data_IF_052813911176
#
_entry.id   IF_052813911176
#
_cell.length_a   1.000
_cell.length_b   1.000
_cell.length_c   1.000
_cell.angle_alpha   90.00
_cell.angle_beta   90.00
_cell.angle_gamma   90.00
#
_symmetry.space_group_name_H-M   'P 1'
#
loop_
_entity.id
_entity.type
_entity.pdbx_description
1 polymer ?
#
# COMPACT_ATOMS: atom_id res chain seq x y z
N UNK A 1 -9.56 25.47 -9.59
CA UNK A 1 -10.21 24.41 -9.91
C UNK A 1 -8.93 23.22 -10.07
N UNK A 2 -7.93 23.13 -11.59
CA UNK A 2 -7.14 22.49 -11.64
C UNK A 2 -6.17 21.70 -10.59
N UNK A 3 -6.00 22.86 -9.55
CA UNK A 3 -4.97 22.32 -7.82
C UNK A 3 -5.98 21.13 -7.33
N UNK A 4 -7.14 21.23 -7.41
CA UNK A 4 -8.15 19.85 -6.99
C UNK A 4 -8.01 18.90 -7.97
N UNK A 5 -8.06 19.17 -9.10
CA UNK A 5 -7.51 18.00 -9.81
C UNK A 5 -6.13 17.01 -9.86
N UNK A 6 -5.48 17.59 -10.04
CA UNK A 6 -4.24 17.45 -9.17
C UNK A 6 -3.77 16.69 -8.22
N UNK A 7 -4.30 17.30 -7.10
CA UNK A 7 -4.52 16.54 -5.77
C UNK A 7 -5.31 15.28 -5.97
N UNK A 8 -6.58 15.46 -6.39
CA UNK A 8 -7.68 14.13 -6.28
C UNK A 8 -6.78 13.50 -7.31
N UNK A 9 -6.06 13.63 -8.27
CA UNK A 9 -5.22 12.58 -9.10
C UNK A 9 -3.99 11.88 -8.06
N UNK A 10 -3.50 12.68 -7.33
CA UNK A 10 -2.44 12.24 -6.25
C UNK A 10 -2.77 11.16 -5.34
N UNK A 11 -4.05 11.34 -5.08
CA UNK A 11 -4.57 11.31 -3.80
C UNK A 11 -4.96 9.40 -4.65
N UNK A 12 -5.60 9.76 -5.83
CA UNK A 12 -6.35 8.15 -6.31
C UNK A 12 -4.81 7.64 -7.00
N UNK A 13 -4.09 7.97 -7.41
CA UNK A 13 -2.53 7.01 -7.57
C UNK A 13 -1.90 6.35 -6.09
N UNK A 14 -2.07 7.39 -5.05
CA UNK A 14 -1.43 6.54 -3.64
C UNK A 14 -2.50 5.86 -3.14
N UNK A 15 -3.82 5.71 -3.48
CA UNK A 15 -4.57 4.90 -3.17
C UNK A 15 -4.44 3.30 -3.87
N UNK A 16 -3.79 3.47 -5.43
CA UNK A 16 -3.60 2.73 -6.31
C UNK A 16 -2.21 1.97 -5.92
N UNK A 17 -1.36 2.35 -5.41
CA UNK A 17 -0.24 2.06 -5.69
C UNK A 17 -0.38 0.87 -3.54
N UNK A 18 -0.80 1.51 -2.93
CA UNK A 18 -0.98 0.74 -1.77
C UNK A 18 -2.02 -0.47 -2.09
N UNK A 19 -2.67 -0.28 -2.86
CA UNK A 19 -3.82 -1.37 -3.78
C UNK A 19 -2.35 -2.93 -3.85
N UNK A 20 -2.08 -2.00 -5.26
CA UNK A 20 -1.26 -2.84 -5.46
C UNK A 20 -0.33 -3.68 -4.51
N UNK A 21 0.62 -2.66 -3.56
CA UNK A 21 1.60 -3.15 -2.40
C UNK A 21 0.97 -4.11 -1.71
N UNK A 22 -0.21 -4.21 -0.90
CA UNK A 22 -1.11 -5.07 -0.18
C UNK A 22 -1.21 -6.20 -1.36
N UNK A 23 -1.69 -6.32 -2.40
CA UNK A 23 -1.78 -7.69 -3.06
C UNK A 23 -0.52 -8.13 -3.64
N UNK A 24 0.57 -7.81 -3.36
CA UNK A 24 2.11 -8.13 -3.78
C UNK A 24 2.52 -8.58 -1.98
N UNK A 25 2.23 -7.83 -0.97
CA UNK A 25 2.29 -8.40 0.68
C UNK A 25 1.68 -9.96 0.23
N UNK A 26 0.79 -9.84 0.35
CA UNK A 26 -0.20 -11.15 0.46
C UNK A 26 0.09 -12.22 -0.32
N UNK A 27 0.65 -12.06 -1.51
CA UNK A 27 1.23 -12.93 -2.66
C UNK A 27 2.93 -13.51 -2.33
N UNK A 28 3.78 -12.56 -1.63
CA UNK A 28 5.32 -12.54 -1.31
C UNK A 28 5.28 -14.11 -0.24
N UNK A 29 5.80 -14.62 -1.08
CA UNK A 29 6.36 -15.86 -0.35
C UNK A 29 8.10 -15.96 0.56
N UNK A 30 8.72 -15.11 0.18
CA UNK A 30 10.17 -14.66 0.56
C UNK A 30 10.05 -13.81 1.61
N UNK A 31 10.59 -13.73 2.73
CA UNK A 31 10.61 -12.47 4.17
C UNK A 31 11.71 -11.43 3.38
N UNK A 32 12.26 -11.39 2.67
CA UNK A 32 13.14 -10.08 2.16
C UNK A 32 12.12 -9.17 1.06
N UNK A 33 11.50 -10.20 0.16
CA UNK A 33 10.32 -8.99 -0.85
C UNK A 33 9.35 -8.61 0.01
N UNK A 34 8.75 -9.28 1.70
CA UNK A 34 8.24 -9.34 2.31
C UNK A 34 8.25 -7.99 3.28
N UNK A 35 9.44 -8.06 3.78
CA UNK A 35 9.58 -6.30 4.46
C UNK A 35 9.82 -5.45 3.43
N UNK A 36 10.67 -5.72 2.13
CA UNK A 36 10.58 -4.63 1.17
C UNK A 36 9.28 -3.91 0.77
N UNK A 37 8.53 -4.52 0.48
CA UNK A 37 7.14 -4.28 0.36
C UNK A 37 6.44 -3.56 1.65
N UNK A 38 6.68 -4.41 2.55
CA UNK A 38 6.00 -3.72 3.94
C UNK A 38 6.45 -1.98 4.18
N UNK A 39 8.17 -2.29 3.87
CA UNK A 39 8.77 -0.36 4.01
C UNK A 39 7.76 0.68 3.06
N UNK A 40 7.40 -0.13 2.00
CA UNK A 40 6.60 1.16 1.00
C UNK A 40 5.79 1.38 1.52
N UNK A 41 5.09 0.13 1.98
CA UNK A 41 3.31 0.40 2.37
C UNK A 41 3.89 1.77 3.97
N UNK A 42 4.84 1.54 4.48
CA UNK A 42 5.07 2.42 5.55
C UNK A 42 4.97 3.95 5.32
N UNK A 43 5.86 3.71 4.07
CA UNK A 43 6.63 5.23 3.37
C UNK A 43 4.82 5.93 3.30
N UNK A 44 4.12 5.47 2.79
CA UNK A 44 3.12 5.42 1.74
C UNK A 44 1.78 6.03 3.11
N UNK A 45 1.58 5.17 4.30
CA UNK A 45 0.71 4.90 5.04
C UNK A 45 1.43 4.46 6.15
N UNK A 46 2.08 5.64 6.95
CA UNK A 46 2.77 5.29 8.31
C UNK A 46 1.58 4.39 9.33
N UNK A 47 0.52 4.90 9.33
CA UNK A 47 -0.63 4.33 10.71
C UNK A 47 -0.96 3.02 9.63
N UNK A 48 -0.93 2.38 8.83
CA UNK A 48 -1.46 1.23 8.21
C UNK A 48 -0.70 0.16 9.27
N UNK A 49 -1.81 -0.57 9.60
CA UNK A 49 -1.33 -2.01 9.85
C UNK A 49 -1.52 -3.13 9.17
N UNK A 50 -1.36 -4.05 9.02
CA UNK A 50 -1.21 -5.46 8.43
C UNK A 50 -2.46 -5.83 9.38
N UNK A 51 -3.83 -6.21 8.39
CA UNK A 51 -4.74 -7.04 8.73
C UNK A 51 -4.16 -8.49 9.25
N UNK A 52 -4.76 -9.10 10.81
CA UNK A 52 -4.45 -10.29 10.89
C UNK A 52 -5.08 -11.11 9.71
N UNK A 53 -4.86 -12.43 9.36
CA UNK A 53 -5.23 -13.24 8.15
C UNK A 53 -5.97 -13.84 8.51
N UNK A 54 -7.82 -13.45 8.08
CA UNK A 54 -8.85 -13.83 8.84
C UNK A 54 -8.36 -15.54 9.17
N UNK A 55 -8.69 -16.32 10.56
CA UNK A 55 -8.40 -17.69 10.51
C UNK A 55 -9.48 -18.31 10.24
N UNK A 56 -9.50 -18.88 8.91
CA UNK A 56 -10.85 -19.51 8.34
C UNK A 56 -10.37 -20.80 9.05
#
# INVERSE_FOLDING_TARGET
MVERRTELKRRYHRKQKLTKLKARLAAAKDSRDREHILRKIHLLSPWWTEPEAAKT
#
